data_IF_223675101338
#
_entry.id   IF_223675101338
#
_cell.length_a   1.000
_cell.length_b   1.000
_cell.length_c   1.000
_cell.angle_alpha   90.00
_cell.angle_beta   90.00
_cell.angle_gamma   90.00
#
_symmetry.space_group_name_H-M   'P 1'
#
loop_
_entity.id
_entity.type
_entity.pdbx_description
1 polymer ?
#
# COMPACT_ATOMS: atom_id res chain seq x y z
N UNK A 1 -11.11 -6.56 4.89
CA UNK A 1 -9.63 -5.83 4.14
C UNK A 1 -10.13 -5.07 2.72
N UNK A 2 -9.82 -3.96 2.66
CA UNK A 2 -9.46 -3.43 1.49
C UNK A 2 -8.31 -3.46 0.93
N UNK A 3 -7.68 -3.16 -0.59
CA UNK A 3 -7.04 -3.34 -0.83
C UNK A 3 -7.13 -2.00 -2.04
N UNK A 4 -5.76 -1.06 -1.88
CA UNK A 4 -5.77 -0.05 -2.73
C UNK A 4 -4.10 0.04 -3.23
N UNK A 5 -3.83 0.37 -4.62
CA UNK A 5 -2.72 0.27 -5.25
C UNK A 5 -2.12 1.65 -4.91
N UNK A 6 -1.04 1.88 -4.30
CA UNK A 6 -0.02 3.61 -4.46
C UNK A 6 -0.08 3.65 -6.11
N UNK A 7 0.98 2.78 -6.17
CA UNK A 7 2.11 2.70 -7.50
C UNK A 7 1.51 0.91 -8.36
N UNK A 8 1.14 1.44 -9.48
CA UNK A 8 0.96 0.16 -10.52
C UNK A 8 1.59 0.37 -11.57
N UNK A 9 2.68 -0.21 -11.94
CA UNK A 9 3.59 -0.43 -13.13
C UNK A 9 3.73 -1.54 -13.76
N UNK A 10 3.12 -2.64 -12.82
CA UNK A 10 3.55 -4.35 -13.23
C UNK A 10 4.74 -4.38 -13.30
N UNK A 11 5.45 -4.20 -11.97
CA UNK A 11 6.66 -4.67 -11.42
C UNK A 11 6.45 -5.71 -11.21
N UNK A 12 7.98 -6.45 -11.15
CA UNK A 12 8.32 -7.78 -10.33
C UNK A 12 8.09 -8.09 -8.88
N UNK A 13 8.21 -7.07 -8.10
CA UNK A 13 7.85 -7.37 -6.79
C UNK A 13 6.92 -6.10 -6.43
N UNK A 14 6.23 -6.76 -5.38
CA UNK A 14 5.95 -5.56 -4.91
C UNK A 14 5.68 -5.25 -3.45
N UNK A 15 5.84 -4.21 -3.15
CA UNK A 15 5.63 -3.70 -1.59
C UNK A 15 4.35 -3.60 -0.81
N UNK A 16 3.97 -3.89 0.12
CA UNK A 16 2.42 -4.45 0.85
C UNK A 16 2.94 -3.81 2.26
N UNK A 17 1.80 -2.42 2.38
CA UNK A 17 1.79 -1.75 3.79
C UNK A 17 0.36 -2.24 4.45
N UNK A 18 0.58 -2.54 5.64
CA UNK A 18 -0.67 -2.77 6.61
C UNK A 18 -0.92 -1.21 7.52
N UNK A 19 -1.84 -0.94 7.00
CA UNK A 19 -2.83 0.46 7.83
C UNK A 19 -3.29 0.02 9.23
N UNK A 20 -3.04 0.64 10.00
CA UNK A 20 -3.50 0.33 11.58
C UNK A 20 -4.87 1.10 11.49
N UNK A 21 -5.44 1.35 12.46
CA UNK A 21 -6.80 2.26 12.85
C UNK A 21 -6.15 3.52 13.18
N UNK A 22 -6.80 4.58 12.08
CA UNK A 22 -6.51 5.96 12.41
C UNK A 22 -5.44 6.24 11.56
N UNK A 23 -4.56 5.57 10.28
CA UNK A 23 -3.41 5.71 10.28
C UNK A 23 -4.13 6.26 8.57
N UNK A 24 -2.90 7.17 7.86
CA UNK A 24 -3.16 7.54 6.70
C UNK A 24 -3.30 6.56 5.77
N UNK A 25 -4.23 6.84 4.26
CA UNK A 25 -4.15 6.10 3.45
C UNK A 25 -3.49 5.85 2.30
N UNK A 26 -2.17 7.16 2.66
CA UNK A 26 -1.02 7.43 1.62
C UNK A 26 0.39 7.74 2.10
N UNK A 27 0.52 6.90 2.99
CA UNK A 27 1.87 6.85 3.56
C UNK A 27 3.01 6.51 2.45
N UNK A 28 4.00 7.30 2.46
CA UNK A 28 5.03 7.43 1.73
C UNK A 28 5.21 8.03 -0.12
N UNK A 29 4.11 8.97 0.05
CA UNK A 29 3.60 9.78 -1.64
C UNK A 29 4.91 10.12 -1.85
N UNK A 30 5.79 10.63 -1.37
CA UNK A 30 7.47 11.34 -1.50
C UNK A 30 8.61 10.62 -1.92
N UNK A 31 8.38 9.09 -1.44
CA UNK A 31 9.22 8.42 -1.32
C UNK A 31 8.97 7.59 -2.67
N UNK A 32 9.61 7.68 -4.02
CA UNK A 32 9.48 6.49 -4.92
C UNK A 32 10.38 5.46 -5.24
N UNK A 33 11.10 4.34 -4.56
CA UNK A 33 11.98 3.52 -5.19
C UNK A 33 11.63 2.92 -6.47
N UNK A 34 12.33 3.37 -7.37
CA UNK A 34 12.15 2.56 -8.94
C UNK A 34 12.59 1.07 -8.83
N UNK A 35 11.54 0.33 -9.42
CA UNK A 35 10.87 -0.83 -9.44
C UNK A 35 10.30 -1.85 -9.14
N UNK A 36 9.39 -1.24 -7.96
CA UNK A 36 8.47 -1.97 -7.20
C UNK A 36 7.02 -1.40 -7.13
N UNK A 37 6.11 -2.73 -7.31
CA UNK A 37 4.23 -1.88 -7.04
C UNK A 37 4.52 -1.56 -5.61
N UNK A 38 3.35 -0.74 -5.70
CA UNK A 38 3.06 -0.40 -3.65
C UNK A 38 1.68 -0.93 -3.91
N UNK A 39 1.28 -1.27 -2.85
CA UNK A 39 -0.23 -1.63 -2.33
C UNK A 39 -0.15 -1.73 -0.76
N UNK A 40 -1.27 -0.73 -0.58
CA UNK A 40 -1.87 -0.76 1.18
C UNK A 40 -3.38 -1.22 1.24
N UNK A 41 -3.10 -2.12 2.07
CA UNK A 41 -4.11 -3.34 2.24
C UNK A 41 -4.88 -2.20 4.26
N UNK A 42 -5.81 -1.85 4.01
CA UNK A 42 -6.90 -1.83 5.11
C UNK A 42 -8.05 -2.20 5.84
N UNK A 43 -8.61 -1.67 7.06
CA UNK A 43 -9.86 -2.27 7.04
C UNK A 43 -9.97 -3.32 7.13
N UNK A 44 -9.24 -3.77 8.51
CA UNK A 44 -9.19 -5.21 9.38
C UNK A 44 -10.60 -5.21 9.87
N UNK A 45 -11.33 -5.20 9.89
CA UNK A 45 -13.12 -5.43 10.06
C UNK A 45 -13.27 -6.76 10.22
N UNK A 46 -12.61 -7.89 9.60
CA UNK A 46 -12.74 -9.20 10.12
C UNK A 46 -11.86 -9.61 10.82
N UNK A 47 -12.01 -9.77 11.84
CA UNK A 47 -10.95 -10.54 13.26
C UNK A 47 -11.60 -12.08 13.19
#
# INVERSE_FOLDING_TARGET
MKQHFIIKNNQKHLLLFFAGWGMDETPFLTIHPTDKDWMICYDCRSL
#
